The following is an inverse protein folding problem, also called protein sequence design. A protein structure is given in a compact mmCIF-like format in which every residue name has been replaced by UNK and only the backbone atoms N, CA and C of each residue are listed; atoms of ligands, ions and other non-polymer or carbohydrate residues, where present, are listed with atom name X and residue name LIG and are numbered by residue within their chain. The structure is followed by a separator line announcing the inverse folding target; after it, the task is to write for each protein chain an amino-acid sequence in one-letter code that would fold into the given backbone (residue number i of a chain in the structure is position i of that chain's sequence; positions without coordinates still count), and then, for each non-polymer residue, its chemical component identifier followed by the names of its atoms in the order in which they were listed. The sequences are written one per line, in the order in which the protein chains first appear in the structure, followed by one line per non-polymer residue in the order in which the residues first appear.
data_IF_114881547081
#
_entry.id   IF_114881547081
#
_cell.length_a   1.000
_cell.length_b   1.000
_cell.length_c   1.000
_cell.angle_alpha   90.00
_cell.angle_beta   90.00
_cell.angle_gamma   90.00
#
_symmetry.space_group_name_H-M   'P 1'
#
loop_
_entity.id
_entity.type
_entity.pdbx_description
1 polymer ?
#
# COMPACT_ATOMS: atom_id res chain seq x y z
N UNK A 1 -46.28 -22.88 48.69
CA UNK A 1 -47.02 -24.16 48.91
C UNK A 1 -46.44 -24.79 47.64
N UNK A 2 -45.38 -26.08 47.67
CA UNK A 2 -45.25 -26.94 47.33
C UNK A 2 -45.53 -26.92 45.23
N UNK A 3 -44.20 -27.70 44.95
CA UNK A 3 -43.66 -28.98 44.07
C UNK A 3 -44.54 -28.78 42.53
N UNK A 4 -43.43 -29.44 42.01
CA UNK A 4 -43.89 -30.62 40.81
C UNK A 4 -43.84 -29.85 39.43
N UNK A 5 -42.68 -30.27 38.43
CA UNK A 5 -41.57 -30.98 37.65
C UNK A 5 -42.49 -31.61 37.06
N UNK A 6 -42.44 -31.62 35.51
CA UNK A 6 -42.55 -32.93 34.55
C UNK A 6 -41.62 -32.09 33.28
N UNK A 7 -40.91 -32.77 32.98
CA UNK A 7 -39.73 -32.91 32.05
C UNK A 7 -40.58 -33.84 31.26
N UNK A 8 -40.92 -33.51 29.88
CA UNK A 8 -41.25 -34.34 28.60
C UNK A 8 -40.59 -34.27 27.10
N UNK A 9 -39.38 -34.77 27.21
CA UNK A 9 -38.04 -35.03 26.28
C UNK A 9 -39.21 -35.80 25.03
N UNK A 10 -39.37 -35.19 24.29
CA UNK A 10 -40.04 -36.15 22.44
C UNK A 10 -38.79 -36.38 21.79
N UNK A 11 -38.09 -36.79 21.61
CA UNK A 11 -36.64 -37.45 20.39
C UNK A 11 -37.96 -37.82 19.54
N UNK A 12 -37.90 -37.55 18.17
CA UNK A 12 -38.52 -37.74 16.83
C UNK A 12 -36.95 -37.93 15.89
N UNK A 13 -36.13 -39.22 15.98
CA UNK A 13 -35.47 -39.74 15.19
C UNK A 13 -35.33 -39.92 13.98
N UNK A 14 -36.72 -39.03 12.78
CA UNK A 14 -36.21 -39.95 11.45
C UNK A 14 -35.24 -39.74 10.86
N UNK A 15 -34.49 -40.94 10.65
CA UNK A 15 -33.15 -40.89 9.82
C UNK A 15 -33.46 -40.48 8.04
N UNK A 16 -32.93 -39.30 7.60
CA UNK A 16 -32.81 -39.09 6.09
C UNK A 16 -31.62 -39.39 5.89
N UNK A 17 -30.36 -40.91 5.54
CA UNK A 17 -29.19 -40.81 5.13
C UNK A 17 -29.10 -39.75 4.13
N UNK A 18 -28.20 -39.23 4.05
CA UNK A 18 -27.54 -38.89 2.22
C UNK A 18 -28.32 -39.41 1.17
N UNK A 19 -28.50 -38.21 0.48
CA UNK A 19 -28.42 -38.31 -1.41
C UNK A 19 -28.39 -37.01 -1.18
N UNK A 20 -27.77 -35.95 -0.93
CA UNK A 20 -27.08 -34.59 -0.89
C UNK A 20 -25.75 -34.03 -0.65
N UNK A 21 -25.07 -35.20 -0.14
CA UNK A 21 -23.84 -34.74 -0.02
C UNK A 21 -22.48 -35.34 -1.36
N UNK A 22 -22.96 -35.07 -2.59
CA UNK A 22 -22.83 -34.91 -3.59
C UNK A 22 -22.74 -33.87 -4.50
N UNK A 23 -22.80 -32.41 -4.01
CA UNK A 23 -22.70 -31.22 -4.26
C UNK A 23 -22.06 -29.94 -3.96
N UNK A 24 -20.95 -30.87 -3.07
CA UNK A 24 -20.21 -29.55 -2.19
C UNK A 24 -18.91 -29.79 -2.91
N UNK A 25 -18.48 -30.29 -4.17
CA UNK A 25 -17.11 -30.19 -4.71
C UNK A 25 -17.82 -28.75 -5.88
N UNK A 26 -18.09 -27.73 -5.64
CA UNK A 26 -17.97 -26.45 -6.33
C UNK A 26 -16.72 -26.07 -6.69
N UNK A 27 -16.32 -26.21 -7.51
CA UNK A 27 -14.95 -25.63 -8.81
C UNK A 27 -14.16 -24.57 -7.55
N UNK A 28 -13.04 -25.11 -7.16
CA UNK A 28 -11.64 -24.86 -6.53
C UNK A 28 -11.14 -24.06 -8.02
N UNK A 29 -11.66 -23.92 -8.94
CA UNK A 29 -10.86 -23.78 -9.83
C UNK A 29 -11.10 -22.47 -11.37
N UNK A 30 -11.18 -21.47 -10.76
CA UNK A 30 -11.78 -20.19 -11.51
C UNK A 30 -10.79 -19.16 -11.24
N UNK A 31 -8.83 -19.17 -11.00
CA UNK A 31 -8.51 -18.38 -11.39
C UNK A 31 -6.84 -18.74 -11.96
N UNK A 32 -6.11 -18.00 -12.49
CA UNK A 32 -5.21 -18.23 -13.46
C UNK A 32 -3.82 -17.91 -11.79
N UNK A 33 -3.55 -19.65 -11.56
CA UNK A 33 -2.11 -19.79 -10.96
C UNK A 33 -1.12 -18.10 -11.54
N UNK A 34 -1.09 -17.64 -10.22
CA UNK A 34 0.30 -16.02 -10.63
C UNK A 34 1.26 -16.71 -9.60
N UNK A 35 2.17 -16.89 -9.59
CA UNK A 35 3.75 -16.94 -8.83
C UNK A 35 4.64 -15.30 -8.92
N UNK A 36 4.74 -14.43 -7.85
CA UNK A 36 5.77 -13.34 -8.08
C UNK A 36 6.73 -13.89 -7.67
N UNK A 37 8.24 -13.37 -7.51
CA UNK A 37 9.40 -13.75 -7.08
C UNK A 37 10.49 -12.77 -7.50
N UNK A 38 11.56 -12.71 -6.82
CA UNK A 38 12.46 -11.92 -7.22
C UNK A 38 13.85 -11.94 -7.47
N UNK A 39 14.91 -12.01 -8.43
CA UNK A 39 16.11 -12.63 -9.09
C UNK A 39 16.59 -11.43 -8.29
N UNK A 40 17.19 -11.38 -7.29
CA UNK A 40 18.50 -10.22 -6.63
C UNK A 40 19.72 -9.89 -7.62
N UNK A 41 20.04 -11.34 -8.59
CA UNK A 41 21.11 -10.82 -9.38
C UNK A 41 21.25 -10.02 -10.56
N UNK A 42 20.02 -10.17 -10.79
CA UNK A 42 19.58 -9.08 -12.56
C UNK A 42 18.80 -8.14 -11.87
N UNK A 43 18.18 -8.25 -10.57
CA UNK A 43 17.63 -6.94 -10.03
C UNK A 43 16.22 -7.10 -10.80
N UNK A 44 15.73 -8.32 -11.06
CA UNK A 44 14.25 -8.61 -11.46
C UNK A 44 13.00 -9.03 -11.14
N UNK A 45 12.44 -8.48 -11.29
CA UNK A 45 10.72 -9.00 -10.88
C UNK A 45 10.58 -10.46 -11.99
N UNK A 46 9.85 -11.64 -11.02
CA UNK A 46 10.08 -12.15 -12.27
C UNK A 46 8.62 -12.98 -11.83
N UNK A 47 7.69 -12.75 -12.81
CA UNK A 47 5.77 -12.94 -12.66
C UNK A 47 5.20 -14.24 -13.73
N UNK A 48 5.26 -15.43 -13.09
CA UNK A 48 5.01 -16.15 -13.46
C UNK A 48 3.49 -16.99 -13.69
N UNK A 49 2.78 -16.74 -14.89
CA UNK A 49 1.65 -17.06 -15.65
C UNK A 49 1.52 -18.80 -15.70
N UNK A 50 0.71 -19.50 -15.18
CA UNK A 50 -0.02 -20.71 -15.25
C UNK A 50 -1.17 -20.55 -16.33
N UNK A 51 -1.24 -20.69 -17.63
CA UNK A 51 -2.61 -20.21 -18.81
C UNK A 51 -2.66 -21.38 -18.67
N UNK A 52 -4.33 -21.22 -18.62
CA UNK A 52 -5.20 -22.88 -19.05
C UNK A 52 -5.26 -22.70 -20.56
N UNK A 53 -5.49 -23.82 -20.50
CA UNK A 53 -5.67 -24.28 -22.74
C UNK A 53 -7.18 -23.36 -23.47
N UNK A 54 -6.94 -22.58 -24.42
CA UNK A 54 -7.82 -21.56 -24.69
C UNK A 54 -7.86 -20.35 -24.50
N UNK A 55 -7.23 -20.18 -23.06
CA UNK A 55 -7.07 -18.78 -23.26
C UNK A 55 -6.18 -17.77 -24.02
N UNK A 56 -6.73 -16.72 -25.06
CA UNK A 56 -6.26 -15.83 -25.46
C UNK A 56 -5.78 -14.64 -25.17
N UNK A 57 -6.37 -14.34 -23.95
CA UNK A 57 -6.09 -12.52 -23.15
C UNK A 57 -5.80 -12.72 -21.93
N UNK A 58 -5.57 -11.81 -21.12
CA UNK A 58 -5.68 -10.97 -19.85
C UNK A 58 -5.24 -9.73 -19.65
N UNK A 59 -6.43 -8.97 -19.04
CA UNK A 59 -6.80 -7.56 -19.00
C UNK A 59 -6.18 -7.32 -17.71
N UNK A 60 -4.93 -6.79 -17.66
CA UNK A 60 -4.29 -6.06 -16.47
C UNK A 60 -4.86 -4.70 -16.20
N UNK A 61 -5.17 -4.44 -14.85
CA UNK A 61 -5.16 -3.57 -14.24
C UNK A 61 -4.27 -2.33 -15.13
N UNK A 62 -4.58 -1.10 -15.45
CA UNK A 62 -4.09 0.03 -16.14
C UNK A 62 -3.93 0.62 -15.48
N UNK A 63 -3.01 2.17 -15.75
CA UNK A 63 -2.95 3.10 -14.79
C UNK A 63 -4.41 4.40 -14.77
N UNK A 64 -5.91 3.31 -14.26
CA UNK A 64 -6.82 4.07 -14.15
C UNK A 64 -7.77 3.28 -12.99
N UNK A 65 -7.47 2.55 -12.53
CA UNK A 65 -8.35 2.06 -11.11
C UNK A 65 -7.34 2.33 -9.89
N UNK A 66 -6.09 2.95 -9.74
CA UNK A 66 -5.52 3.10 -8.83
C UNK A 66 -4.31 4.01 -9.49
N UNK A 67 -3.77 5.10 -9.06
CA UNK A 67 -3.15 6.04 -9.60
C UNK A 67 -1.93 5.08 -9.65
N UNK A 68 -1.64 4.48 -10.59
CA UNK A 68 -0.07 3.43 -11.05
C UNK A 68 0.08 3.94 -12.22
N UNK A 69 1.11 4.65 -12.59
CA UNK A 69 1.26 5.69 -13.39
C UNK A 69 2.01 4.82 -14.51
N UNK A 70 1.83 3.84 -14.84
CA UNK A 70 2.74 3.21 -16.09
C UNK A 70 2.27 2.28 -16.43
N UNK A 71 1.56 2.07 -17.69
CA UNK A 71 0.69 1.23 -18.69
C UNK A 71 1.89 -0.06 -18.28
N UNK A 72 1.32 -1.03 -18.25
CA UNK A 72 2.15 -2.86 -18.45
C UNK A 72 2.62 -2.97 -19.15
N UNK A 73 2.64 -2.69 -20.16
CA UNK A 73 3.20 -3.05 -21.45
C UNK A 73 4.86 -2.08 -21.49
N UNK A 74 4.76 -0.85 -20.71
CA UNK A 74 6.06 -0.04 -20.38
C UNK A 74 6.55 -1.05 -19.25
N UNK A 75 6.02 -1.47 -17.98
CA UNK A 75 6.69 -2.21 -16.56
C UNK A 75 6.89 -3.61 -17.71
N UNK A 76 6.42 -4.58 -17.96
CA UNK A 76 6.53 -5.49 -18.23
C UNK A 76 7.50 -6.25 -19.55
N UNK A 77 8.15 -7.01 -19.78
CA UNK A 77 8.59 -7.80 -20.32
C UNK A 77 8.94 -9.47 -21.00
N UNK A 78 8.12 -9.58 -21.65
CA UNK A 78 7.53 -11.01 -21.79
C UNK A 78 8.85 -11.92 -22.26
N UNK A 79 9.35 -13.18 -21.46
CA UNK A 79 10.92 -13.70 -21.07
C UNK A 79 10.36 -15.01 -21.87
N UNK A 80 9.37 -15.88 -21.35
CA UNK A 80 9.05 -16.92 -22.21
C UNK A 80 7.39 -16.96 -22.36
N UNK A 81 7.02 -18.15 -23.25
CA UNK A 81 5.56 -18.55 -23.26
C UNK A 81 5.10 -18.05 -24.11
N UNK A 82 5.40 -17.13 -25.15
CA UNK A 82 4.32 -16.84 -26.21
C UNK A 82 3.51 -15.78 -26.01
N UNK A 83 3.35 -14.56 -25.41
CA UNK A 83 2.52 -13.58 -25.39
C UNK A 83 2.85 -12.00 -25.76
N UNK A 84 2.28 -11.34 -26.63
CA UNK A 84 2.89 -9.33 -26.21
C UNK A 84 1.64 -8.65 -25.76
N UNK A 85 2.13 -7.88 -25.21
CA UNK A 85 1.29 -6.53 -24.86
C UNK A 85 0.88 -5.46 -25.79
N UNK A 86 -0.59 -5.11 -25.74
CA UNK A 86 -1.23 -4.19 -26.18
C UNK A 86 -1.90 -3.34 -25.17
N UNK A 87 -1.33 -1.83 -24.92
CA UNK A 87 -1.69 -1.45 -24.02
C UNK A 87 -1.71 -1.81 -22.03
N UNK A 88 -2.83 -2.46 -21.64
CA UNK A 88 -2.82 -3.47 -20.81
C UNK A 88 -3.42 -4.57 -20.57
N UNK A 89 -3.65 -5.28 -22.69
CA UNK A 89 -3.73 -6.53 -22.74
C UNK A 89 -2.82 -7.39 -22.53
N UNK A 90 -2.76 -8.52 -21.52
CA UNK A 90 -1.63 -9.19 -22.18
C UNK A 90 -2.17 -10.59 -23.39
N UNK A 91 -1.81 -9.95 -24.31
CA UNK A 91 -2.63 -11.35 -25.52
C UNK A 91 -1.57 -12.50 -25.67
N UNK A 92 -2.20 -13.58 -25.78
CA UNK A 92 -1.74 -15.08 -25.53
C UNK A 92 -1.52 -15.79 -26.99
N UNK A 93 -0.37 -16.06 -27.63
CA UNK A 93 -0.87 -16.90 -28.31
C UNK A 93 -1.42 -18.30 -28.32
N UNK A 94 -2.31 -18.69 -29.32
CA UNK A 94 -3.12 -19.59 -29.51
C UNK A 94 -3.03 -21.33 -28.84
N UNK A 95 -1.85 -21.87 -28.65
CA UNK A 95 -1.69 -23.45 -28.04
C UNK A 95 -1.13 -23.71 -27.14
N UNK A 96 -2.00 -24.57 -26.56
CA UNK A 96 -1.61 -25.05 -24.83
C UNK A 96 -1.35 -24.61 -23.88
N UNK A 97 -1.78 -25.22 -23.06
CA UNK A 97 -1.37 -24.70 -21.41
C UNK A 97 0.22 -24.39 -21.15
N UNK A 98 0.22 -23.09 -20.85
CA UNK A 98 1.82 -22.33 -20.83
C UNK A 98 1.98 -21.65 -19.68
N UNK A 99 3.28 -21.97 -19.29
CA UNK A 99 3.73 -20.89 -18.60
C UNK A 99 4.39 -19.91 -19.05
N UNK A 100 3.71 -18.35 -18.77
CA UNK A 100 4.01 -17.26 -19.83
C UNK A 100 5.28 -16.30 -18.23
N UNK A 101 5.95 -16.25 -18.74
CA UNK A 101 7.35 -15.75 -17.76
C UNK A 101 7.29 -14.04 -18.11
N UNK A 102 6.47 -13.43 -17.30
CA UNK A 102 7.08 -11.53 -17.53
C UNK A 102 8.05 -11.27 -16.84
N UNK A 103 8.86 -10.05 -16.67
CA UNK A 103 9.75 -9.75 -16.55
C UNK A 103 9.85 -8.13 -15.80
N UNK A 104 10.08 -7.45 -14.60
CA UNK A 104 10.03 -6.06 -14.89
C UNK A 104 11.45 -5.96 -14.39
N UNK A 105 12.57 -4.56 -14.79
CA UNK A 105 13.75 -4.87 -14.87
C UNK A 105 13.57 -3.24 -13.36
N UNK A 106 14.31 -3.47 -12.58
CA UNK A 106 14.22 -2.93 -11.42
C UNK A 106 15.67 -2.25 -10.71
N UNK A 107 16.58 -2.06 -11.91
CA UNK A 107 17.56 -1.36 -11.60
C UNK A 107 17.96 -0.05 -11.61
N UNK A 108 16.97 0.54 -12.09
CA UNK A 108 16.71 1.94 -11.50
C UNK A 108 15.72 2.21 -11.20
N UNK A 109 15.65 3.39 -10.11
CA UNK A 109 13.91 3.63 -9.84
C UNK A 109 13.70 4.35 -11.01
N UNK A 110 12.74 4.66 -11.30
CA UNK A 110 11.79 5.47 -12.15
C UNK A 110 10.99 7.10 -11.37
N UNK A 111 11.59 7.82 -12.28
CA UNK A 111 10.46 9.09 -11.85
C UNK A 111 9.08 8.54 -12.58
N UNK A 112 8.51 8.93 -11.51
CA UNK A 112 6.91 8.67 -11.72
C UNK A 112 6.09 10.33 -11.44
N UNK A 113 5.22 10.31 -12.42
CA UNK A 113 4.40 11.65 -12.15
C UNK A 113 3.67 11.95 -11.01
N UNK A 114 3.68 13.01 -10.35
CA UNK A 114 2.97 13.46 -9.45
C UNK A 114 1.45 13.00 -9.05
N UNK A 115 1.56 12.21 -7.26
CA UNK A 115 0.75 11.40 -7.09
C UNK A 115 0.17 10.40 -7.93
N UNK A 116 1.30 9.98 -8.16
CA UNK A 116 1.69 8.23 -8.78
C UNK A 116 2.43 7.23 -7.94
N UNK A 117 1.63 5.84 -7.70
CA UNK A 117 2.55 5.36 -6.85
C UNK A 117 3.35 4.43 -7.96
N UNK A 118 5.06 4.57 -7.32
CA UNK A 118 5.85 3.73 -8.02
C UNK A 118 5.60 2.40 -7.47
N UNK A 119 5.82 2.07 -8.97
CA UNK A 119 5.84 0.14 -9.12
C UNK A 119 6.73 -0.51 -8.58
N UNK A 120 7.51 -0.18 -7.85
CA UNK A 120 8.67 -0.67 -6.61
C UNK A 120 9.80 0.20 -6.61
N UNK A 121 10.13 -0.21 -5.36
CA UNK A 121 11.65 0.56 -4.65
C UNK A 121 12.60 -0.17 -4.07
N UNK A 122 13.45 0.14 -3.61
CA UNK A 122 14.54 -0.66 -3.45
C UNK A 122 15.55 0.13 -1.85
N UNK A 123 15.55 -1.48 -1.20
CA UNK A 123 16.41 -1.28 0.00
C UNK A 123 17.84 -1.01 -0.08
N UNK A 124 18.95 -0.14 0.63
CA UNK A 124 20.65 -0.43 0.09
C UNK A 124 20.98 -2.29 0.76
N UNK A 125 20.25 -2.88 1.24
CA UNK A 125 20.67 -4.45 1.22
C UNK A 125 20.08 -5.16 0.26
N UNK A 126 19.72 -4.81 -0.53
CA UNK A 126 19.13 -5.31 -1.92
C UNK A 126 17.66 -5.96 -1.95
N UNK A 127 16.77 -5.51 -0.57
CA UNK A 127 15.51 -5.94 -1.02
C UNK A 127 14.40 -4.79 -1.71
N UNK A 128 13.36 -5.71 -3.00
CA UNK A 128 12.85 -5.41 -3.44
C UNK A 128 11.84 -5.87 -2.75
N UNK A 129 10.79 -4.04 -2.62
CA UNK A 129 9.30 -3.99 -2.77
C UNK A 129 8.77 -3.36 -4.07
N UNK A 130 7.71 -4.63 -4.33
CA UNK A 130 6.96 -4.04 -5.48
C UNK A 130 5.28 -3.93 -5.35
N UNK A 131 4.52 -2.76 -5.87
CA UNK A 131 3.23 -2.28 -5.54
C UNK A 131 2.69 -3.78 -6.43
N UNK A 132 1.82 -4.31 -5.58
CA UNK A 132 0.54 -5.45 -5.47
C UNK A 132 -0.21 -5.15 -6.61
N UNK A 133 -0.67 -3.64 -6.88
CA UNK A 133 -1.74 -4.12 -7.95
C UNK A 133 -1.03 -3.95 -9.45
N UNK A 134 0.25 -4.21 -9.27
CA UNK A 134 1.14 -4.57 -10.70
C UNK A 134 0.57 -5.70 -10.96
N UNK A 135 -0.20 -6.70 -10.16
CA UNK A 135 -0.20 -7.80 -10.41
C UNK A 135 -1.98 -8.61 -10.72
N UNK A 136 -2.66 -7.41 -10.57
CA UNK A 136 -4.25 -7.23 -10.42
C UNK A 136 -4.53 -6.94 -11.98
N UNK A 137 -5.81 -7.67 -12.31
CA UNK A 137 -6.56 -7.80 -13.24
C UNK A 137 -7.72 -7.05 -13.42
N UNK A 138 -7.99 -6.24 -14.53
CA UNK A 138 -8.98 -5.45 -14.32
C UNK A 138 -10.45 -6.17 -14.48
N UNK A 139 -11.30 -5.22 -14.08
CA UNK A 139 -12.80 -5.90 -14.18
C UNK A 139 -13.22 -6.89 -15.29
N UNK A 140 -12.87 -5.87 -16.50
CA UNK A 140 -13.38 -6.71 -17.96
C UNK A 140 -12.29 -7.84 -18.34
N UNK A 141 -11.26 -7.94 -16.80
CA UNK A 141 -10.39 -9.01 -17.48
C UNK A 141 -11.61 -10.36 -17.51
N UNK A 142 -11.45 -11.48 -18.46
CA UNK A 142 -12.49 -12.54 -18.60
C UNK A 142 -11.80 -13.62 -17.06
N UNK A 143 -10.91 -13.51 -16.53
CA UNK A 143 -9.85 -14.27 -15.39
C UNK A 143 -9.54 -13.32 -14.29
N UNK A 144 -9.56 -13.76 -13.25
CA UNK A 144 -9.02 -13.60 -12.11
C UNK A 144 -7.62 -14.33 -11.98
N UNK A 145 -6.65 -13.56 -11.08
CA UNK A 145 -5.74 -14.10 -10.48
C UNK A 145 -5.59 -14.44 -9.52
N UNK A 146 -4.62 -15.60 -8.90
CA UNK A 146 -4.56 -16.27 -7.79
C UNK A 146 -2.57 -15.54 -7.31
N UNK A 147 -2.56 -14.48 -7.28
CA UNK A 147 -1.40 -14.62 -7.03
C UNK A 147 -0.45 -14.90 -5.37
N UNK A 148 0.41 -15.27 -5.63
CA UNK A 148 1.00 -15.56 -4.73
C UNK A 148 3.12 -15.17 -4.93
N UNK A 149 2.95 -14.48 -4.04
CA UNK A 149 4.72 -13.77 -3.46
C UNK A 149 5.40 -15.21 -2.81
N UNK A 150 6.63 -15.42 -3.79
CA UNK A 150 7.26 -16.79 -3.33
C UNK A 150 8.81 -16.15 -2.89
N UNK A 151 9.43 -16.14 -1.30
CA UNK A 151 10.98 -15.84 -1.33
C UNK A 151 12.02 -16.66 -2.12
N UNK A 152 12.76 -16.32 -2.35
CA UNK A 152 14.72 -16.78 -2.43
C UNK A 152 14.55 -17.78 -1.00
N UNK A 153 15.38 -18.41 -1.53
CA UNK A 153 16.32 -19.51 -0.07
C UNK A 153 16.47 -18.22 0.76
N UNK A 154 16.50 -18.23 2.30
CA UNK A 154 16.77 -17.13 2.85
C UNK A 154 16.47 -15.93 3.05
N UNK A 155 15.34 -15.22 2.09
CA UNK A 155 14.66 -14.43 2.14
C UNK A 155 13.36 -14.02 2.48
N UNK A 156 12.95 -13.32 3.24
CA UNK A 156 11.67 -13.35 3.15
C UNK A 156 10.61 -12.59 2.46
N UNK A 157 9.50 -13.08 2.29
CA UNK A 157 8.35 -12.16 1.86
C UNK A 157 7.65 -11.40 2.29
N UNK A 158 7.30 -9.96 2.13
CA UNK A 158 6.97 -9.49 3.62
C UNK A 158 5.63 -8.36 3.08
N UNK A 159 4.78 -8.26 3.50
CA UNK A 159 3.58 -7.61 3.54
C UNK A 159 2.09 -7.95 3.90
N UNK A 160 1.25 -6.95 4.07
CA UNK A 160 0.24 -7.41 4.53
C UNK A 160 0.10 -7.70 6.24
N UNK A 161 1.10 -7.29 7.13
CA UNK A 161 1.55 -7.76 8.32
C UNK A 161 2.15 -8.80 8.40
N UNK A 162 2.53 -9.47 6.97
CA UNK A 162 3.03 -10.94 7.69
C UNK A 162 4.12 -10.41 7.14
N UNK A 163 5.56 -11.64 7.57
CA UNK A 163 6.88 -11.63 6.76
C UNK A 163 6.98 -13.27 7.29
N UNK A 164 6.64 -13.88 5.80
CA UNK A 164 7.10 -15.59 5.24
C UNK A 164 8.28 -15.84 5.04
N UNK A 165 8.74 -17.29 4.62
CA UNK A 165 10.35 -17.04 4.62
C UNK A 165 10.08 -18.34 3.28
N UNK A 166 9.00 -18.53 2.39
CA UNK A 166 8.40 -19.74 1.60
C UNK A 166 7.57 -18.69 0.85
N UNK A 167 6.05 -18.48 1.32
CA UNK A 167 5.51 -18.09 0.18
C UNK A 167 4.46 -16.86 1.11
N UNK A 168 3.76 -15.53 0.72
CA UNK A 168 3.28 -15.28 1.10
C UNK A 168 1.73 -15.22 0.06
N UNK A 169 0.59 -14.98 0.50
CA UNK A 169 -0.91 -14.86 -0.38
C UNK A 169 -1.60 -14.17 0.40
N UNK A 170 -1.72 -13.11 0.17
CA UNK A 170 -2.64 -11.81 0.18
C UNK A 170 -4.13 -12.33 -0.10
N UNK A 171 -4.92 -11.75 0.71
CA UNK A 171 -6.28 -11.36 -0.11
C UNK A 171 -6.52 -10.99 -1.34
N UNK A 172 -7.20 -11.02 -2.22
CA UNK A 172 -7.43 -10.22 -3.66
C UNK A 172 -7.90 -8.85 -3.11
N UNK A 173 -8.28 -8.72 -2.34
CA UNK A 173 -8.45 -7.37 -1.70
C UNK A 173 -7.17 -6.12 -1.31
N UNK A 174 -6.12 -6.98 -1.14
CA UNK A 174 -4.92 -6.45 -0.91
C UNK A 174 -4.34 -5.37 -1.63
N UNK A 175 -3.99 -3.77 -1.12
CA UNK A 175 -3.34 -2.95 -2.16
C UNK A 175 -2.25 -2.62 -1.18
N UNK A 176 -1.02 -2.24 -1.00
CA UNK A 176 -0.20 -2.35 -0.83
C UNK A 176 1.35 -3.16 -1.22
N UNK A 177 2.38 -2.68 -0.59
CA UNK A 177 3.81 -3.55 -1.85
C UNK A 177 3.83 -4.50 -0.79
N UNK A 178 4.72 -5.21 -1.20
CA UNK A 178 5.29 -6.59 -1.05
C UNK A 178 6.71 -6.83 -0.81
N UNK A 179 7.38 -6.79 0.10
CA UNK A 179 9.07 -7.06 -0.48
C UNK A 179 9.37 -8.40 -0.09
N UNK A 180 10.60 -8.74 -0.59
CA UNK A 180 11.42 -9.45 -1.06
C UNK A 180 13.01 -8.90 -0.62
N UNK A 181 13.32 -9.96 0.32
CA UNK A 181 14.74 -9.49 0.42
C UNK A 181 14.95 -10.16 2.42
N UNK A 182 16.06 -8.94 2.81
CA UNK A 182 16.20 -9.57 4.21
C UNK A 182 16.25 -7.92 5.32
N UNK A 183 15.29 -7.37 4.95
CA UNK A 183 15.41 -6.30 5.75
C UNK A 183 15.12 -6.07 6.98
N UNK A 184 15.46 -5.10 7.72
CA UNK A 184 14.88 -5.20 9.67
C UNK A 184 13.99 -4.90 9.58
N UNK A 185 13.13 -5.75 10.29
CA UNK A 185 11.99 -6.16 10.50
C UNK A 185 11.41 -5.97 11.91
N UNK A 186 10.81 -4.26 12.03
CA UNK A 186 10.14 -4.90 13.46
C UNK A 186 8.58 -4.84 13.55
N UNK A 187 8.14 -5.28 15.18
CA UNK A 187 6.80 -5.57 15.38
C UNK A 187 6.73 -4.64 16.80
N UNK A 188 5.68 -3.58 16.66
CA UNK A 188 5.05 -2.99 17.95
C UNK A 188 3.87 -2.83 17.98
N UNK A 189 2.72 -3.10 18.73
CA UNK A 189 1.37 -2.73 19.18
C UNK A 189 0.53 -3.13 17.85
N UNK A 190 0.50 -4.19 16.57
CA UNK A 190 0.03 -4.78 15.65
C UNK A 190 0.56 -4.27 14.31
N UNK A 191 1.56 -2.80 14.79
CA UNK A 191 1.99 -2.38 13.68
C UNK A 191 3.38 -3.13 13.37
N UNK A 192 3.46 -3.44 11.45
CA UNK A 192 5.13 -4.02 10.75
C UNK A 192 5.56 -2.82 10.63
N UNK A 193 6.89 -2.57 10.74
CA UNK A 193 7.57 -1.90 9.96
C UNK A 193 8.84 -2.48 9.78
N UNK A 194 9.06 -2.51 8.60
CA UNK A 194 10.22 -2.74 7.60
C UNK A 194 11.33 -2.11 7.20
N UNK A 195 12.08 -2.22 7.63
CA UNK A 195 13.33 -0.65 7.18
C UNK A 195 14.24 -1.23 6.77
N UNK A 196 15.15 0.17 5.94
CA UNK A 196 16.53 -0.40 5.10
C UNK A 196 17.40 -0.05 6.22
N UNK A 197 18.26 -1.17 6.03
CA UNK A 197 19.77 -1.44 6.96
C UNK A 197 20.78 0.13 7.00
N UNK A 198 20.43 0.57 5.81
CA UNK A 198 21.61 1.61 5.68
C UNK A 198 20.55 3.28 6.10
N UNK A 199 19.70 3.24 6.71
CA UNK A 199 18.49 4.52 7.22
C UNK A 199 19.40 4.45 8.80
N UNK A 200 19.68 5.61 8.65
CA UNK A 200 20.40 6.53 10.52
C UNK A 200 19.85 5.53 11.02
N UNK A 201 20.58 5.13 12.12
CA UNK A 201 20.05 4.51 13.67
C UNK A 201 19.12 5.60 14.26
N UNK A 202 18.87 6.84 14.35
CA UNK A 202 18.59 7.62 14.95
C UNK A 202 16.87 7.89 14.09
N UNK A 203 17.17 7.65 13.16
CA UNK A 203 15.36 8.00 12.20
C UNK A 203 14.97 6.70 12.45
N UNK A 204 15.45 5.66 12.55
CA UNK A 204 14.72 4.32 12.39
C UNK A 204 13.94 4.28 14.08
N UNK A 205 14.59 4.85 15.26
CA UNK A 205 14.37 5.10 16.33
C UNK A 205 13.02 5.62 16.28
N UNK A 206 13.39 7.01 16.05
CA UNK A 206 12.23 8.20 16.34
C UNK A 206 11.48 7.47 15.27
N UNK A 207 11.16 7.68 14.32
CA UNK A 207 9.77 7.35 13.77
C UNK A 207 8.88 5.86 13.95
N UNK A 208 9.75 4.58 14.40
CA UNK A 208 9.59 3.60 15.36
C UNK A 208 8.17 4.04 16.37
N UNK A 209 9.43 4.74 17.44
CA UNK A 209 9.02 4.97 18.63
C UNK A 209 7.54 6.05 18.53
N UNK A 210 7.27 6.75 17.41
CA UNK A 210 6.37 7.65 17.00
C UNK A 210 5.24 7.19 16.21
N UNK A 211 5.31 6.17 16.12
CA UNK A 211 4.43 5.40 14.72
C UNK A 211 3.11 4.93 15.92
N UNK A 212 3.78 4.35 16.88
CA UNK A 212 2.80 3.53 17.46
C UNK A 212 2.22 4.29 18.28
N UNK A 213 2.84 5.79 18.88
CA UNK A 213 1.83 6.47 19.28
C UNK A 213 0.94 7.71 18.22
N UNK A 214 1.39 7.78 17.35
CA UNK A 214 0.61 8.34 16.46
C UNK A 214 -0.63 7.25 16.34
N UNK A 215 -0.52 5.93 15.71
CA UNK A 215 -1.71 4.87 15.66
C UNK A 215 -2.73 5.07 17.01
N UNK A 216 -1.97 5.29 18.35
CA UNK A 216 -2.71 5.14 19.06
C UNK A 216 -3.61 6.63 19.27
N UNK A 217 -3.25 7.61 19.08
CA UNK A 217 -3.59 8.59 18.97
C UNK A 217 -4.53 9.13 18.01
N UNK A 218 -4.64 8.44 16.71
CA UNK A 218 -5.54 8.74 16.16
C UNK A 218 -6.78 7.48 16.43
N UNK A 219 -6.61 6.02 16.51
CA UNK A 219 -7.42 5.57 17.14
C UNK A 219 -8.27 5.59 18.45
N UNK A 220 -7.84 6.48 19.20
CA UNK A 220 -8.27 6.91 20.13
C UNK A 220 -9.26 8.08 19.66
N UNK A 221 -9.38 8.77 18.76
CA UNK A 221 -10.22 9.88 18.34
C UNK A 221 -10.90 9.14 17.05
N UNK A 222 -10.80 8.29 16.28
CA UNK A 222 -11.34 8.06 15.03
C UNK A 222 -12.02 6.87 15.15
N UNK A 223 -11.56 5.69 15.78
CA UNK A 223 -11.73 4.46 16.23
C UNK A 223 -11.08 3.65 15.72
N UNK A 224 -10.78 2.23 15.66
CA UNK A 224 -9.73 1.30 15.87
C UNK A 224 -9.70 1.11 14.02
N UNK A 225 -8.23 0.66 13.79
CA UNK A 225 -8.52 0.36 12.13
C UNK A 225 -7.17 -0.56 11.71
N UNK A 226 -7.55 -1.11 11.00
CA UNK A 226 -6.53 -2.07 10.31
C UNK A 226 -5.20 -1.51 9.72
N UNK A 227 -3.67 -1.49 10.87
CA UNK A 227 -3.14 -0.79 10.23
C UNK A 227 -1.86 -1.08 9.32
N UNK A 228 -1.68 -0.71 8.50
CA UNK A 228 -0.85 -0.97 7.25
C UNK A 228 0.89 -1.37 8.14
N UNK A 229 1.30 -2.10 6.47
CA UNK A 229 2.98 -2.27 6.78
C UNK A 229 3.46 -0.62 6.56
N UNK A 230 4.51 -0.84 7.35
CA UNK A 230 5.49 0.63 7.10
C UNK A 230 7.06 0.61 6.58
N UNK A 231 7.24 1.03 5.34
CA UNK A 231 8.12 1.09 4.89
C UNK A 231 8.97 2.33 5.20
N UNK A 232 9.96 2.10 5.53
CA UNK A 232 11.17 3.11 5.67
C UNK A 232 12.40 2.91 5.17
N UNK A 233 12.78 3.68 4.84
CA UNK A 233 14.12 3.75 3.65
C UNK A 233 14.33 5.09 2.96
N UNK A 234 16.01 4.92 2.75
CA UNK A 234 16.76 5.96 1.79
C UNK A 234 16.91 5.79 0.71
N UNK A 235 16.72 6.91 -0.06
CA UNK A 235 17.56 6.93 -1.55
C UNK A 235 18.65 7.58 -1.55
N UNK A 236 19.67 6.39 -2.08
CA UNK A 236 21.18 7.39 -2.11
C UNK A 236 20.91 7.85 -4.07
N UNK A 237 19.97 8.74 -4.25
CA UNK A 237 20.68 9.56 -5.55
C UNK A 237 21.45 10.42 -5.26
N UNK A 238 22.49 10.81 -6.35
CA UNK A 238 23.77 11.79 -5.63
C UNK A 238 23.11 12.84 -6.64
N UNK A 239 21.95 13.01 -6.24
CA UNK A 239 21.14 14.89 -6.77
C UNK A 239 20.00 15.10 -6.11
N UNK A 240 19.84 14.27 -4.53
CA UNK A 240 18.96 14.97 -3.64
C UNK A 240 19.10 15.83 -2.72
N UNK A 241 18.26 16.80 -3.66
CA UNK A 241 17.78 17.86 -2.39
C UNK A 241 17.08 17.28 -0.80
N UNK A 242 17.32 17.71 0.02
CA UNK A 242 16.71 17.35 1.29
C UNK A 242 15.63 17.10 1.55
N UNK A 243 14.59 16.08 1.23
CA UNK A 243 13.36 15.70 0.99
C UNK A 243 13.09 14.50 1.65
N UNK A 244 11.62 13.96 2.26
CA UNK A 244 10.90 13.36 2.80
C UNK A 244 9.62 12.66 2.02
N UNK A 245 9.72 12.06 1.44
CA UNK A 245 8.33 11.76 0.55
C UNK A 245 7.81 10.54 1.08
N UNK A 246 5.84 10.65 1.72
CA UNK A 246 5.29 10.00 1.92
C UNK A 246 4.26 9.47 0.95
N UNK A 247 3.88 7.84 0.78
CA UNK A 247 2.97 7.51 0.15
C UNK A 247 2.06 7.00 0.91
N UNK A 248 0.24 6.56 1.12
CA UNK A 248 -0.10 6.18 1.70
C UNK A 248 -1.09 4.92 0.62
N UNK A 249 -0.98 3.58 0.97
CA UNK A 249 -2.22 2.69 0.45
C UNK A 249 -2.34 1.90 1.42
N UNK A 250 -3.98 1.28 1.49
CA UNK A 250 -4.68 0.54 2.31
C UNK A 250 -3.96 -0.58 3.32
N UNK A 251 -2.54 -1.15 1.99
CA UNK A 251 -1.93 -2.23 2.71
C UNK A 251 -0.67 -1.90 3.52
N UNK A 252 -0.30 -0.35 2.73
CA UNK A 252 1.67 -0.23 3.23
C UNK A 252 1.16 1.52 3.34
N UNK A 253 2.16 1.35 4.24
CA UNK A 253 2.50 3.40 4.10
C UNK A 253 4.29 3.30 3.38
N UNK A 254 5.00 4.05 2.86
CA UNK A 254 5.83 4.24 2.44
C UNK A 254 6.29 5.72 2.75
N UNK A 255 7.82 5.56 3.25
CA UNK A 255 8.43 6.72 3.82
C UNK A 255 9.91 6.92 3.21
N UNK A 256 10.03 7.43 2.32
CA UNK A 256 11.29 7.86 1.32
C UNK A 256 11.94 8.98 2.18
N UNK A 257 13.35 8.91 2.46
CA UNK A 257 13.72 9.60 2.75
C UNK A 257 15.22 10.23 1.80
N UNK A 258 15.42 11.08 1.68
CA UNK A 258 16.40 11.68 0.20
C UNK A 258 17.07 12.92 1.08
N UNK A 259 18.49 12.76 0.72
CA UNK A 259 19.58 13.88 1.30
C UNK A 259 20.33 14.02 2.04
N UNK A 260 21.26 14.94 2.60
CA UNK A 260 21.99 14.75 3.93
C UNK A 260 21.50 14.86 5.18
N UNK A 261 20.50 16.39 5.30
CA UNK A 261 19.45 16.13 6.24
C UNK A 261 19.11 14.80 6.86
N UNK A 262 19.50 13.71 6.69
CA UNK A 262 18.62 12.66 7.57
C UNK A 262 20.03 11.81 8.63
N UNK A 263 21.11 12.16 7.83
CA UNK A 263 22.41 11.70 8.37
C UNK A 263 23.07 12.06 10.25
N UNK A 264 22.49 12.92 10.65
CA UNK A 264 22.21 13.67 12.01
C UNK A 264 20.79 13.73 12.71
N UNK A 265 20.61 13.72 13.71
CA UNK A 265 19.10 14.22 14.29
C UNK A 265 19.36 16.14 14.25
N UNK A 266 18.83 16.80 13.90
CA UNK A 266 18.42 17.96 14.11
C UNK A 266 16.70 18.35 14.16
N UNK A 267 16.36 19.54 15.07
CA UNK A 267 15.06 19.35 15.42
C UNK A 267 13.86 19.70 14.31
N UNK A 268 14.21 20.15 13.21
CA UNK A 268 13.40 19.90 12.05
C UNK A 268 13.68 18.67 11.08
N UNK A 269 14.73 17.63 10.97
CA UNK A 269 14.50 16.69 10.70
C UNK A 269 13.44 15.94 11.70
N UNK A 270 13.67 16.01 12.73
CA UNK A 270 12.93 15.17 13.70
C UNK A 270 11.50 15.38 13.68
N UNK A 271 11.43 16.91 13.55
CA UNK A 271 9.88 17.28 13.07
C UNK A 271 9.07 16.97 12.25
N UNK A 272 10.11 16.70 10.94
CA UNK A 272 9.45 16.55 9.44
C UNK A 272 9.33 15.30 9.30
N UNK A 273 10.30 14.11 10.01
CA UNK A 273 9.80 12.60 9.82
C UNK A 273 8.81 12.59 10.36
N UNK A 274 8.63 12.99 11.76
CA UNK A 274 7.50 12.31 12.65
C UNK A 274 6.16 13.56 12.30
N UNK A 275 6.53 14.78 11.36
CA UNK A 275 5.28 14.68 10.74
C UNK A 275 4.77 13.96 9.80
N UNK A 276 5.57 14.13 8.79
CA UNK A 276 5.18 13.25 7.43
C UNK A 276 4.63 11.54 7.79
N UNK A 277 4.97 10.79 8.40
CA UNK A 277 4.50 9.69 9.39
C UNK A 277 3.38 9.83 10.01
N UNK A 278 3.20 11.44 10.46
CA UNK A 278 1.70 11.29 11.31
C UNK A 278 0.73 11.76 10.23
N UNK A 279 0.98 12.54 9.15
CA UNK A 279 0.32 12.75 7.69
C UNK A 279 -0.41 11.44 7.15
N UNK A 280 0.56 10.46 6.99
CA UNK A 280 0.61 9.27 5.60
C UNK A 280 -0.55 8.36 6.86
N UNK A 281 -0.36 8.44 7.91
CA UNK A 281 -0.93 7.57 8.95
C UNK A 281 -2.63 8.07 9.13
N UNK A 282 -2.55 9.46 8.82
CA UNK A 282 -4.01 9.89 8.82
C UNK A 282 -5.06 9.25 7.94
N UNK A 283 -4.30 8.69 6.34
CA UNK A 283 -4.91 8.28 5.34
C UNK A 283 -5.60 6.90 5.67
N UNK A 284 -4.97 6.55 6.55
CA UNK A 284 -5.94 5.14 6.93
C UNK A 284 -7.11 5.40 7.53
N UNK A 285 -7.54 6.49 8.03
CA UNK A 285 -8.86 6.85 8.30
C UNK A 285 -9.67 8.11 7.64
N UNK A 286 -9.13 8.55 6.80
CA UNK A 286 -9.55 9.31 5.55
C UNK A 286 -9.80 8.83 3.98
N UNK A 287 -8.38 8.35 4.01
CA UNK A 287 -8.18 7.35 2.27
C UNK A 287 -9.73 6.74 1.53
N UNK A 288 -10.85 6.83 1.98
CA UNK A 288 -11.34 5.63 1.73
C UNK A 288 -11.85 5.83 0.43
N UNK A 289 -12.38 5.22 -0.39
CA UNK A 289 -13.03 5.66 -1.70
C UNK A 289 -13.92 6.53 -2.37
N UNK A 290 -13.87 7.69 -2.62
CA UNK A 290 -14.24 8.76 -2.85
C UNK A 290 -14.82 8.47 -4.89
N UNK A 291 -16.21 8.94 -4.81
CA UNK A 291 -16.85 9.17 -6.19
C UNK A 291 -16.12 10.17 -7.10
N UNK A 292 -15.70 11.29 -6.30
CA UNK A 292 -14.41 12.31 -6.94
C UNK A 292 -13.23 12.27 -6.76
N UNK A 293 -12.75 11.31 -6.31
CA UNK A 293 -11.54 11.32 -6.01
C UNK A 293 -10.02 12.62 -6.29
N UNK A 294 -10.18 12.93 -7.69
CA UNK A 294 -9.47 13.86 -8.46
C UNK A 294 -10.25 15.15 -8.33
N UNK A 295 -11.47 15.60 -7.65
CA UNK A 295 -11.52 16.79 -7.37
C UNK A 295 -11.19 17.48 -6.95
N UNK A 296 -10.49 19.27 -7.07
CA UNK A 296 -9.38 19.73 -6.02
C UNK A 296 -10.87 19.76 -4.66
N UNK A 297 -12.06 20.02 -4.36
CA UNK A 297 -12.84 19.69 -3.36
C UNK A 297 -12.31 18.54 -2.74
N UNK A 298 -12.33 17.42 -3.18
CA UNK A 298 -12.31 16.43 -2.44
C UNK A 298 -10.66 16.09 -2.21
N UNK A 299 -9.70 16.41 -3.16
CA UNK A 299 -8.23 16.70 -2.39
C UNK A 299 -7.78 17.61 -1.57
N UNK A 300 -8.24 18.59 -1.62
CA UNK A 300 -8.20 20.08 -0.29
C UNK A 300 -8.83 18.57 0.79
N UNK A 301 -10.32 18.07 0.72
CA UNK A 301 -10.65 17.38 1.85
C UNK A 301 -9.71 16.47 2.81
N UNK A 302 -9.21 16.09 1.76
CA UNK A 302 -8.42 14.84 2.04
C UNK A 302 -6.84 14.61 2.29
N UNK A 303 -5.64 15.68 1.28
CA UNK A 303 -4.86 16.08 2.40
C UNK A 303 -5.01 17.43 3.12
N UNK A 304 -5.58 18.13 2.97
CA UNK A 304 -5.75 19.40 4.29
C UNK A 304 -6.60 18.65 5.34
N UNK A 305 -7.32 17.76 5.46
CA UNK A 305 -7.57 17.16 6.59
C UNK A 305 -6.55 16.22 7.35
N UNK A 306 -5.72 15.51 6.72
CA UNK A 306 -4.32 15.16 6.73
C UNK A 306 -3.27 16.15 7.22
N UNK A 307 -3.31 17.30 6.63
CA UNK A 307 -2.68 18.41 7.44
C UNK A 307 -2.76 18.82 8.37
N UNK A 308 -4.00 18.72 8.90
CA UNK A 308 -4.57 19.29 10.27
C UNK A 308 -4.22 18.04 11.55
N UNK A 309 -4.56 16.98 10.47
CA UNK A 309 -4.46 15.67 11.85
C UNK A 309 -3.15 15.70 12.23
N UNK A 310 -1.74 16.06 11.05
CA UNK A 310 -0.42 15.82 11.24
C UNK A 310 0.01 17.11 12.70
N UNK A 311 -0.76 17.87 12.03
CA UNK A 311 -0.15 19.43 13.68
C UNK A 311 -1.39 19.00 14.69
N UNK A 312 -2.28 18.02 15.04
CA UNK A 312 -2.63 17.78 16.65
C UNK A 312 -2.14 16.98 17.00
N UNK A 313 -1.43 15.71 15.38
CA UNK A 313 -0.24 14.61 16.21
C UNK A 313 0.91 15.28 17.07
N UNK A 314 1.24 15.83 16.01
CA UNK A 314 2.52 16.48 16.19
C UNK A 314 2.59 17.36 17.86
N UNK A 315 1.21 18.02 17.90
CA UNK A 315 1.03 19.12 19.37
C UNK A 315 0.56 17.97 20.57
N UNK A 316 -0.05 17.26 20.17
CA UNK A 316 -0.06 15.94 20.94
C UNK A 316 1.22 15.37 21.42
N UNK A 317 1.82 14.75 20.55
CA UNK A 317 2.95 13.98 20.98
C UNK A 317 3.94 14.92 21.13
N UNK A 318 4.18 15.91 21.57
CA UNK A 318 5.20 17.10 22.52
C UNK A 318 3.99 17.67 23.63
N UNK A 319 3.02 17.12 23.86
CA UNK A 319 2.22 17.84 25.25
C UNK A 319 2.22 19.37 25.16
N UNK A 320 1.64 19.92 23.98
CA UNK A 320 1.75 20.84 23.15
C UNK A 320 -0.11 21.45 23.34
N UNK A 321 -0.51 22.53 23.84
CA UNK A 321 -1.52 22.97 23.89
C UNK A 321 -2.23 23.36 22.84
N UNK A 322 -3.30 23.07 22.46
CA UNK A 322 -4.10 23.63 21.82
C UNK A 322 -4.02 24.93 20.95
N UNK A 323 -3.52 25.44 21.43
CA UNK A 323 -2.65 27.05 20.95
C UNK A 323 -1.84 27.08 20.06
N UNK A 324 -0.84 25.71 19.65
CA UNK A 324 0.24 25.07 19.08
C UNK A 324 -0.86 24.67 18.01
N UNK A 325 -1.70 24.06 17.91
CA UNK A 325 -2.69 23.70 16.40
C UNK A 325 -2.83 24.89 15.77
N UNK A 326 -3.63 25.77 16.76
CA UNK A 326 -4.26 27.25 16.19
C UNK A 326 -3.17 28.00 14.97
N UNK A 327 -2.11 28.02 15.48
CA UNK A 327 -0.75 28.74 15.22
C UNK A 327 -0.02 27.63 13.93
N UNK A 328 -0.42 26.26 13.90
CA UNK A 328 0.24 25.42 13.25
C UNK A 328 -1.10 25.95 11.89
N UNK A 329 -2.35 25.73 12.01
CA UNK A 329 -3.63 26.04 11.03
C UNK A 329 -3.27 27.21 10.84
N UNK A 330 -3.38 28.22 10.85
CA UNK A 330 -2.79 30.20 11.09
C UNK A 330 -1.81 30.10 10.06
N UNK A 331 -0.36 28.67 10.28
CA UNK A 331 1.19 29.58 9.24
C UNK A 331 0.37 28.83 8.05
N UNK A 332 0.07 27.34 7.70
CA UNK A 332 -0.48 26.68 6.46
C UNK A 332 -1.07 27.30 5.74
N UNK A 333 -2.25 28.23 6.74
CA UNK A 333 -3.09 29.33 5.84
C UNK A 333 -2.61 30.32 5.28
N UNK A 334 -1.71 31.38 5.86
CA UNK A 334 -0.67 32.02 5.97
C UNK A 334 -0.19 31.83 4.73
N UNK A 335 0.30 30.85 4.44
CA UNK A 335 1.38 30.10 2.73
C UNK A 335 0.50 30.02 2.31
N UNK A 336 -0.84 29.62 2.33
CA UNK A 336 -1.76 29.40 1.19
C UNK A 336 -2.08 30.27 0.36
N UNK A 337 -2.23 31.75 1.36
CA UNK A 337 -2.39 33.02 1.01
C UNK A 337 -1.24 33.13 0.15
N UNK A 338 0.33 33.03 0.81
CA UNK A 338 1.00 34.03 -0.24
C UNK A 338 1.37 33.30 -1.24
N UNK A 339 1.02 32.32 -1.71
CA UNK A 339 0.87 31.53 -3.05
C UNK A 339 -0.08 31.77 -3.81
N UNK A 340 -1.00 32.46 -3.26
CA UNK A 340 -1.96 33.19 -4.38
C UNK A 340 -1.68 34.08 -5.15
N UNK A 341 -1.78 33.99 -6.46
CA UNK A 341 -1.78 35.41 -7.47
C UNK A 341 -1.84 36.83 -7.08
N UNK A 342 -1.10 37.76 -6.98
CA UNK A 342 -1.23 39.06 -6.40
C UNK A 342 -2.39 39.88 -6.38
N UNK A 343 -3.21 39.47 -7.47
CA UNK A 343 -4.64 39.81 -8.18
C UNK A 343 -6.03 38.96 -8.01
N UNK A 344 -5.55 38.24 -7.25
CA UNK A 344 -6.98 37.93 -6.46
C UNK A 344 -7.11 37.98 -5.24
N UNK A 345 -7.98 39.14 -4.62
CA UNK A 345 -8.55 39.31 -3.16
C UNK A 345 -8.50 37.51 -2.18
N UNK A 346 -8.03 37.34 -0.99
CA UNK A 346 -8.37 36.30 -0.53
C UNK A 346 -10.11 35.60 -0.12
N UNK A 347 -10.81 37.35 -0.08
CA UNK A 347 -12.40 37.53 0.29
C UNK A 347 -12.46 37.04 -1.02
N UNK A 348 -12.44 36.91 -2.39
CA UNK A 348 -12.77 36.95 -3.63
C UNK A 348 -12.54 35.37 -3.65
N UNK A 349 -11.74 34.68 -2.80
CA UNK A 349 -11.60 33.11 -3.35
C UNK A 349 -12.60 32.54 -2.47
N UNK A 350 -12.65 33.19 -0.83
CA UNK A 350 -13.25 33.11 -0.31
C UNK A 350 -14.83 32.66 -0.10
N UNK A 351 -14.97 33.59 -0.79
CA UNK A 351 -16.50 34.26 -1.43
C UNK A 351 -17.50 32.63 -2.34
N UNK A 352 -16.78 31.84 -2.55
CA UNK A 352 -17.08 30.96 -3.13
C UNK A 352 -18.57 29.98 -2.32
N UNK A 353 -19.60 30.19 -2.32
CA UNK A 353 -20.55 29.75 -1.31
C UNK A 353 -20.89 28.54 -1.92
N UNK A 354 -20.83 27.25 -1.10
CA UNK A 354 -21.55 26.59 -2.08
C UNK A 354 -22.72 26.81 -2.43
N UNK A 355 -23.52 26.62 -3.59
CA UNK A 355 -24.62 26.32 -4.15
C UNK A 355 -25.12 24.69 -4.21
#
# INVERSE_FOLDING_TARGET
MKRAAYVVLVLVLSLHVDLASASSAVSHMNCVRSVVSVDARRIQVLWDLHVPPGMTKIVLDGAGSFPVAIPPEQLWKVRTGGAQFHGNTLELAATGGRRVQLVMDVHRNRTVPDRTYVPFFRFSDGTIAVLSTNFSVSKSSPVSLCVRYRAAPHDYVIGDGHAEQRVLSPPDSFRGYVAFGTPVIAKSGGLMVVVDRASPPWLRQTVMQSLQRIAQFYSARLGLATLPTVFIFSRNDDEAHNAVHGDTLPGSISLQFSGNEWRQPGPHAVEQAIGVAAHEFFHVWNGGSRADADSPETLLALEGSAEFARIAALSHLHNQGEQIVLDGVSRALNRCIAELPNHIPVASVLAVRPG
#
